data_IF_929807331941
#
_entry.id   IF_929807331941
#
_cell.length_a   1.000
_cell.length_b   1.000
_cell.length_c   1.000
_cell.angle_alpha   90.00
_cell.angle_beta   90.00
_cell.angle_gamma   90.00
#
_symmetry.space_group_name_H-M   'P 1'
#
loop_
_entity.id
_entity.type
_entity.pdbx_description
1 polymer ?
#
# COMPACT_ATOMS: atom_id res chain seq x y z
N UNK A 1 34.34 41.59 30.78
CA UNK A 1 33.44 40.91 30.15
C UNK A 1 34.65 39.53 29.36
N UNK A 2 34.46 38.54 29.97
CA UNK A 2 35.14 37.04 29.58
C UNK A 2 33.93 36.40 28.82
N UNK A 3 33.74 36.70 27.33
CA UNK A 3 33.63 35.55 26.16
C UNK A 3 33.54 34.25 27.08
N UNK A 4 32.55 33.68 27.71
CA UNK A 4 32.25 32.04 27.73
C UNK A 4 32.14 31.54 26.63
N UNK A 5 33.05 31.22 25.76
CA UNK A 5 32.89 30.17 24.93
C UNK A 5 32.67 28.78 25.53
N UNK A 6 31.51 28.33 25.15
CA UNK A 6 30.77 27.04 25.67
C UNK A 6 31.40 26.26 24.56
N UNK A 7 32.25 25.95 25.26
CA UNK A 7 33.11 23.94 24.62
C UNK A 7 32.15 23.46 24.45
N UNK A 8 31.88 22.93 23.17
CA UNK A 8 31.00 21.72 22.33
C UNK A 8 31.72 20.50 23.19
N UNK A 9 30.64 19.81 23.81
CA UNK A 9 30.76 18.54 24.37
C UNK A 9 31.64 17.26 23.51
N UNK A 10 32.93 17.21 23.71
CA UNK A 10 33.72 16.21 23.12
C UNK A 10 32.79 15.40 23.00
N UNK A 11 33.14 14.39 21.99
CA UNK A 11 32.30 13.11 21.44
C UNK A 11 32.54 12.12 22.26
N UNK A 12 32.24 11.88 22.43
CA UNK A 12 31.94 10.20 23.37
C UNK A 12 32.32 9.26 22.53
N UNK A 13 33.48 8.93 22.95
CA UNK A 13 33.85 7.62 22.29
C UNK A 13 32.54 5.92 22.02
N UNK A 14 32.28 5.67 21.05
CA UNK A 14 31.02 4.91 20.62
C UNK A 14 31.60 3.36 20.88
N UNK A 15 30.95 2.53 22.11
CA UNK A 15 31.24 1.51 22.12
C UNK A 15 30.80 0.41 20.95
N UNK A 16 31.91 -0.33 20.74
CA UNK A 16 31.72 -1.23 19.23
C UNK A 16 31.66 -0.91 18.15
N UNK A 17 32.69 0.04 17.71
CA UNK A 17 32.53 0.70 16.41
C UNK A 17 32.82 -0.32 15.41
N UNK A 18 34.26 -0.83 16.12
CA UNK A 18 34.58 -1.78 14.79
C UNK A 18 33.60 -3.01 14.28
N UNK A 19 33.67 -3.69 15.27
CA UNK A 19 32.16 -4.79 14.56
C UNK A 19 31.03 -3.76 13.62
N UNK A 20 30.52 -2.87 13.96
CA UNK A 20 29.49 -1.95 13.15
C UNK A 20 30.68 -1.65 11.57
N UNK A 21 31.63 -0.81 11.60
CA UNK A 21 32.55 -0.73 10.80
C UNK A 21 32.77 -2.21 10.25
N UNK A 22 32.90 -3.89 10.35
CA UNK A 22 33.24 -4.78 10.13
C UNK A 22 32.19 -5.30 9.17
N UNK A 23 31.04 -4.70 10.07
CA UNK A 23 29.30 -5.33 8.65
C UNK A 23 29.75 -4.01 7.46
N UNK A 24 29.67 -3.18 8.44
CA UNK A 24 29.56 -2.31 6.76
C UNK A 24 30.63 -2.48 5.86
N UNK A 25 31.70 -2.69 5.60
CA UNK A 25 33.11 -2.94 4.93
C UNK A 25 32.56 -4.55 4.12
N UNK A 26 31.39 -5.34 4.70
CA UNK A 26 31.19 -6.39 3.99
C UNK A 26 29.85 -6.52 2.88
N UNK A 27 29.02 -5.28 3.31
CA UNK A 27 28.62 -4.29 2.59
C UNK A 27 28.83 -2.95 1.68
N UNK A 28 30.04 -2.79 1.60
CA UNK A 28 30.87 -2.10 0.69
C UNK A 28 30.33 -0.39 1.14
N UNK A 29 29.94 -0.43 2.11
CA UNK A 29 29.93 1.15 2.79
C UNK A 29 31.22 1.41 3.54
N UNK A 30 31.40 3.00 3.79
CA UNK A 30 32.40 3.93 4.16
C UNK A 30 32.71 3.51 5.59
N UNK A 31 34.32 3.75 6.24
CA UNK A 31 33.78 3.48 8.09
C UNK A 31 33.32 4.70 8.26
N UNK A 32 32.37 4.66 9.47
CA UNK A 32 32.28 5.28 10.08
C UNK A 32 33.47 6.32 10.89
N UNK A 33 33.35 7.79 10.61
CA UNK A 33 34.37 8.48 11.48
C UNK A 33 34.09 9.80 12.00
N UNK A 34 34.55 9.96 13.09
CA UNK A 34 33.93 10.07 14.32
C UNK A 34 34.25 12.17 14.14
N UNK A 35 34.49 12.57 12.82
CA UNK A 35 35.13 13.79 12.43
C UNK A 35 33.67 14.06 11.95
N UNK A 36 32.41 13.51 11.12
CA UNK A 36 31.31 13.43 10.65
C UNK A 36 29.86 12.92 11.14
N UNK A 37 30.49 11.70 11.83
CA UNK A 37 28.94 11.01 12.22
C UNK A 37 29.17 11.04 14.09
N UNK A 38 27.06 11.51 14.08
CA UNK A 38 27.02 11.32 15.33
C UNK A 38 26.00 10.56 16.12
N UNK A 39 25.76 10.48 16.75
CA UNK A 39 25.12 9.12 17.77
C UNK A 39 23.77 9.95 18.80
N UNK A 40 22.79 9.26 18.53
CA UNK A 40 21.61 9.13 19.78
C UNK A 40 21.15 7.68 19.92
N UNK A 41 20.63 8.13 21.13
CA UNK A 41 19.64 6.82 21.54
C UNK A 41 18.10 6.76 21.13
N UNK A 42 18.05 5.66 20.18
CA UNK A 42 16.40 5.51 20.26
C UNK A 42 15.67 4.68 20.93
N UNK A 43 15.06 5.48 22.28
CA UNK A 43 14.12 4.87 22.69
C UNK A 43 12.79 4.76 22.49
N UNK A 44 11.97 3.17 22.52
CA UNK A 44 10.81 3.04 22.32
C UNK A 44 10.45 2.19 23.20
N UNK A 45 8.78 2.18 23.14
CA UNK A 45 8.49 0.79 24.66
C UNK A 45 9.11 -0.59 23.91
N UNK A 46 9.02 -0.78 23.41
CA UNK A 46 9.61 -2.15 22.31
C UNK A 46 11.05 -2.67 22.74
N UNK A 47 11.82 -1.53 23.21
CA UNK A 47 13.23 -1.41 23.41
C UNK A 47 13.90 -0.18 22.48
N UNK A 48 15.24 -0.07 22.86
CA UNK A 48 15.84 0.84 22.17
C UNK A 48 17.42 0.13 21.66
N UNK A 49 17.89 1.01 20.78
CA UNK A 49 19.06 1.21 20.17
C UNK A 49 19.97 2.51 19.69
N UNK A 50 21.16 2.49 19.02
CA UNK A 50 22.24 3.37 18.83
C UNK A 50 21.99 3.61 17.91
N UNK A 51 21.53 5.11 17.57
CA UNK A 51 21.69 5.43 15.86
C UNK A 51 22.82 6.41 15.83
N UNK A 52 23.50 5.60 14.74
CA UNK A 52 24.56 6.45 14.16
C UNK A 52 24.28 7.28 12.79
N UNK A 53 24.05 8.44 12.86
CA UNK A 53 23.94 9.75 11.28
C UNK A 53 25.14 10.50 10.73
N UNK A 54 25.21 10.91 9.66
CA UNK A 54 26.05 12.09 9.68
C UNK A 54 25.40 13.29 9.98
N UNK A 55 26.76 14.49 10.33
CA UNK A 55 26.34 15.58 10.86
C UNK A 55 25.67 16.12 9.99
N UNK A 56 25.23 17.18 9.92
CA UNK A 56 23.86 17.70 9.71
C UNK A 56 22.71 17.03 9.04
N UNK A 57 22.19 16.41 9.72
CA UNK A 57 21.07 15.87 9.49
C UNK A 57 20.11 16.40 10.91
N UNK A 58 18.70 16.48 10.94
CA UNK A 58 18.57 16.82 12.40
C UNK A 58 17.61 15.91 12.43
N UNK A 59 18.01 15.63 14.31
CA UNK A 59 17.59 14.15 14.91
C UNK A 59 16.34 14.16 14.94
N UNK A 60 15.17 15.08 15.38
CA UNK A 60 14.10 15.42 15.64
C UNK A 60 13.24 14.60 14.54
N UNK A 61 13.93 15.11 12.99
CA UNK A 61 13.35 14.54 11.67
C UNK A 61 13.45 12.95 11.65
N UNK A 62 14.55 12.49 11.99
CA UNK A 62 14.61 11.36 12.01
C UNK A 62 13.75 10.66 12.67
N UNK A 63 13.48 10.80 14.19
CA UNK A 63 12.31 10.49 15.18
C UNK A 63 11.63 10.62 15.38
N UNK A 64 10.85 11.67 14.20
CA UNK A 64 9.44 12.34 13.45
C UNK A 64 9.01 10.85 12.41
N UNK A 65 9.92 10.45 11.97
CA UNK A 65 10.17 9.52 10.59
C UNK A 65 9.12 8.30 10.61
N UNK A 66 7.74 8.17 10.77
CA UNK A 66 6.80 7.25 11.20
C UNK A 66 7.48 6.09 10.54
N UNK A 67 7.71 5.45 9.33
CA UNK A 67 8.48 4.48 8.53
C UNK A 67 9.32 3.66 9.45
N UNK A 68 10.09 5.23 10.01
CA UNK A 68 11.27 4.33 10.78
C UNK A 68 10.49 3.84 12.32
N UNK A 69 10.18 4.71 13.15
CA UNK A 69 9.20 3.84 14.16
C UNK A 69 8.62 2.92 13.89
N UNK A 70 7.70 2.64 12.78
CA UNK A 70 7.07 1.25 12.45
C UNK A 70 7.97 0.06 11.88
N UNK A 71 9.22 0.43 11.28
CA UNK A 71 10.41 -0.67 11.32
C UNK A 71 10.85 -1.01 12.58
N UNK A 72 11.09 -0.01 13.13
CA UNK A 72 12.05 -0.31 14.42
C UNK A 72 10.96 -1.12 15.51
N UNK A 73 9.75 -0.39 15.87
CA UNK A 73 8.18 -1.21 16.23
C UNK A 73 8.10 -2.96 15.67
N UNK A 74 8.43 -2.83 14.51
CA UNK A 74 8.06 -4.21 13.65
C UNK A 74 9.54 -5.43 13.85
N UNK A 75 10.53 -4.49 14.18
CA UNK A 75 11.68 -5.65 14.08
C UNK A 75 12.18 -6.01 15.69
N UNK A 76 11.91 -5.31 16.93
CA UNK A 76 11.44 -5.61 18.26
C UNK A 76 10.37 -6.81 18.06
N UNK A 77 9.27 -6.77 17.34
CA UNK A 77 8.26 -7.51 17.60
C UNK A 77 9.16 -8.78 17.09
N UNK A 78 9.82 -9.00 15.75
CA UNK A 78 9.95 -10.60 15.05
C UNK A 78 10.88 -10.81 15.97
N UNK A 79 11.85 -9.78 16.30
CA UNK A 79 13.02 -10.98 17.51
C UNK A 79 12.55 -11.21 18.81
N UNK A 80 11.78 -10.56 19.29
CA UNK A 80 10.98 -11.35 20.70
C UNK A 80 10.79 -12.65 20.62
N UNK A 81 10.34 -13.29 18.86
CA UNK A 81 9.35 -14.75 19.13
C UNK A 81 10.59 -15.49 18.97
N UNK A 82 12.01 -15.21 19.01
CA UNK A 82 13.04 -16.26 18.90
C UNK A 82 12.94 -16.40 20.64
N UNK A 83 12.12 -15.81 21.59
CA UNK A 83 11.95 -16.81 23.19
C UNK A 83 11.75 -17.78 23.39
N UNK A 84 10.65 -18.29 21.99
CA UNK A 84 9.40 -19.53 21.96
C UNK A 84 10.75 -20.81 21.65
N UNK A 85 10.36 -21.57 22.27
CA UNK A 85 11.32 -22.91 22.21
C UNK A 85 11.45 -23.32 20.81
N UNK A 86 10.41 -23.47 19.80
CA UNK A 86 9.99 -23.95 19.07
C UNK A 86 11.11 -22.96 17.68
N UNK A 87 10.88 -21.52 17.84
CA UNK A 87 11.57 -21.13 16.91
C UNK A 87 12.81 -21.65 16.25
N UNK A 88 13.40 -21.46 15.19
CA UNK A 88 14.31 -22.07 14.78
C UNK A 88 15.62 -21.30 15.66
N UNK A 89 15.79 -20.24 15.45
CA UNK A 89 16.62 -19.55 16.19
C UNK A 89 16.82 -19.20 18.43
N UNK A 90 15.55 -20.05 18.45
CA UNK A 90 15.78 -19.88 19.89
C UNK A 90 16.96 -20.16 21.14
N UNK A 91 17.65 -21.16 20.14
CA UNK A 91 19.34 -21.18 20.85
C UNK A 91 20.19 -20.56 21.03
N UNK A 92 20.23 -19.30 19.69
CA UNK A 92 21.37 -18.05 19.71
C UNK A 92 20.24 -17.25 19.24
N UNK A 93 19.58 -16.54 19.69
CA UNK A 93 18.77 -15.40 18.97
C UNK A 93 19.54 -14.30 18.82
N UNK A 94 19.16 -13.80 17.32
CA UNK A 94 19.37 -12.51 17.14
C UNK A 94 19.10 -11.29 18.01
N UNK A 95 19.89 -9.98 17.59
CA UNK A 95 19.54 -8.78 18.62
C UNK A 95 19.92 -7.89 17.87
N UNK A 96 18.94 -7.01 17.79
CA UNK A 96 19.37 -5.69 17.48
C UNK A 96 20.60 -4.65 18.07
N UNK A 97 21.72 -4.31 17.59
CA UNK A 97 22.94 -3.84 18.45
C UNK A 97 22.39 -2.30 18.09
N UNK A 98 22.47 -1.68 16.59
CA UNK A 98 22.45 -0.47 16.28
C UNK A 98 22.24 -0.56 14.77
N UNK A 99 21.95 0.94 14.82
CA UNK A 99 21.39 1.45 13.28
C UNK A 99 22.22 2.27 12.94
N UNK A 100 22.57 2.65 11.43
CA UNK A 100 23.04 3.40 10.82
C UNK A 100 22.58 3.99 10.18
N UNK A 101 22.09 5.64 9.84
CA UNK A 101 21.40 6.28 8.49
C UNK A 101 22.48 6.42 7.58
N UNK A 102 22.39 6.09 6.43
CA UNK A 102 23.22 6.24 5.35
C UNK A 102 22.80 7.39 4.68
N UNK A 103 21.77 7.44 4.04
CA UNK A 103 21.21 8.50 3.95
C UNK A 103 19.30 8.71 3.89
N UNK A 104 19.65 10.29 4.40
CA UNK A 104 18.21 11.02 4.68
C UNK A 104 17.75 11.88 3.90
N UNK A 105 16.67 11.79 3.67
CA UNK A 105 16.12 13.37 2.73
C UNK A 105 14.50 13.43 3.12
N UNK A 106 14.36 13.72 2.09
CA UNK A 106 12.63 13.75 2.20
C UNK A 106 11.80 13.07 1.62
N UNK A 107 12.33 11.81 0.49
CA UNK A 107 11.97 10.64 0.42
C UNK A 107 11.91 9.79 0.82
N UNK A 108 13.48 9.25 1.21
CA UNK A 108 13.92 8.08 1.84
C UNK A 108 14.76 7.94 2.61
N UNK A 109 15.10 6.87 3.41
CA UNK A 109 16.12 6.83 4.99
C UNK A 109 16.49 5.29 4.98
N UNK A 110 17.65 4.82 4.12
CA UNK A 110 18.40 4.20 3.74
C UNK A 110 19.07 3.56 5.17
N UNK A 111 18.65 3.27 5.82
CA UNK A 111 19.66 2.38 6.80
C UNK A 111 20.06 1.00 6.70
N UNK A 112 21.19 1.15 7.79
CA UNK A 112 22.05 -0.47 7.93
C UNK A 112 21.74 -0.86 9.31
N UNK A 113 20.92 -1.96 9.11
CA UNK A 113 21.15 -2.74 10.89
C UNK A 113 21.65 -3.31 11.26
N UNK A 114 22.40 -3.22 12.45
CA UNK A 114 23.72 -4.30 13.27
C UNK A 114 22.68 -5.06 13.65
N UNK A 115 22.19 -6.11 13.05
CA UNK A 115 21.38 -7.31 13.67
C UNK A 115 22.53 -8.69 13.71
N UNK A 116 22.81 -8.93 14.57
CA UNK A 116 23.69 -10.42 15.16
C UNK A 116 23.27 -11.43 16.55
N UNK A 117 23.81 -12.33 16.60
CA UNK A 117 23.69 -13.26 17.04
C UNK A 117 25.38 -13.38 18.53
N UNK A 118 24.83 -14.35 19.42
CA UNK A 118 26.07 -14.09 20.15
C UNK A 118 27.23 -14.30 19.69
N UNK A 119 27.32 -15.38 18.49
CA UNK A 119 27.74 -16.31 18.00
C UNK A 119 29.01 -15.04 16.95
N UNK A 120 28.43 -14.00 16.73
CA UNK A 120 28.99 -12.89 15.66
C UNK A 120 28.37 -12.53 14.01
N UNK A 121 27.36 -14.15 13.91
CA UNK A 121 26.72 -14.20 12.85
C UNK A 121 25.79 -12.70 12.74
N UNK A 122 25.89 -12.10 11.19
CA UNK A 122 24.82 -11.02 11.26
C UNK A 122 24.02 -11.67 10.12
N UNK A 123 22.82 -10.75 10.37
CA UNK A 123 21.47 -11.02 9.25
C UNK A 123 22.34 -9.89 8.53
N UNK A 124 21.33 -9.69 7.67
CA UNK A 124 21.13 -8.59 6.18
C UNK A 124 20.54 -7.26 6.37
N UNK A 125 21.33 -6.34 6.80
CA UNK A 125 20.65 -5.26 7.63
C UNK A 125 20.32 -3.97 6.98
N UNK A 126 20.59 -3.83 5.21
CA UNK A 126 20.28 -2.75 4.87
C UNK A 126 18.91 -2.91 4.67
N UNK A 127 18.12 -1.93 4.69
CA UNK A 127 16.88 -1.20 4.75
C UNK A 127 16.72 0.19 4.12
N UNK A 128 16.20 0.16 3.24
CA UNK A 128 15.29 1.80 2.51
C UNK A 128 14.03 1.68 3.02
N UNK A 129 13.90 2.86 4.21
CA UNK A 129 12.71 3.15 4.69
C UNK A 129 12.39 4.32 3.22
N UNK A 130 11.16 4.18 3.22
CA UNK A 130 10.81 4.98 2.29
C UNK A 130 9.04 6.22 3.13
N UNK A 131 8.91 7.22 3.01
CA UNK A 131 7.81 8.40 3.80
C UNK A 131 7.06 7.17 3.33
N UNK A 132 5.47 6.82 4.39
CA UNK A 132 4.30 6.39 4.50
C UNK A 132 3.31 6.85 3.38
N UNK A 133 3.62 7.88 3.01
CA UNK A 133 2.28 8.69 2.86
C UNK A 133 2.57 8.61 1.07
N UNK A 134 3.91 8.46 0.66
CA UNK A 134 4.36 8.05 -0.53
C UNK A 134 4.73 6.70 -1.00
N UNK A 135 4.53 6.08 0.20
CA UNK A 135 4.58 4.79 -0.13
C UNK A 135 4.01 4.09 -0.37
N UNK A 136 2.23 4.03 0.33
CA UNK A 136 1.48 3.24 0.76
C UNK A 136 0.50 3.61 -0.66
N UNK A 137 0.31 2.83 -1.57
CA UNK A 137 -0.32 2.81 -2.94
C UNK A 137 -2.22 2.21 -2.32
N UNK A 138 -2.93 2.66 -3.09
CA UNK A 138 -4.17 1.80 -2.81
C UNK A 138 -4.52 1.72 -4.29
N UNK A 139 -4.56 0.13 -4.63
CA UNK A 139 -4.84 -0.23 -6.08
C UNK A 139 -6.72 -0.37 -5.87
N UNK A 140 -6.73 0.26 -6.74
CA UNK A 140 -8.71 0.39 -6.45
C UNK A 140 -8.96 -0.71 -7.71
N UNK A 141 -9.34 -1.38 -7.21
CA UNK A 141 -10.38 -2.24 -8.32
C UNK A 141 -11.70 -2.31 -8.23
N UNK A 142 -12.38 -1.57 -9.28
CA UNK A 142 -13.42 -0.94 -9.78
C UNK A 142 -14.00 -2.14 -10.27
N UNK A 143 -15.26 -2.84 -10.18
CA UNK A 143 -15.86 -3.84 -10.82
C UNK A 143 -17.24 -3.42 -10.93
N UNK A 144 -18.03 -3.90 -12.49
CA UNK A 144 -19.28 -3.46 -12.97
C UNK A 144 -19.84 -4.39 -13.31
N UNK A 145 -20.87 -5.15 -12.70
CA UNK A 145 -22.20 -6.17 -12.73
C UNK A 145 -23.10 -5.57 -13.70
N UNK A 146 -23.19 -6.16 -14.89
CA UNK A 146 -24.32 -5.54 -15.80
C UNK A 146 -25.77 -6.82 -15.05
N UNK A 147 -26.71 -6.41 -14.69
CA UNK A 147 -27.73 -7.52 -14.73
C UNK A 147 -29.59 -7.07 -15.30
N UNK A 148 -30.02 -7.73 -15.83
CA UNK A 148 -30.99 -7.47 -16.14
C UNK A 148 -32.39 -6.88 -15.57
N UNK A 149 -32.97 -6.37 -16.42
CA UNK A 149 -34.25 -5.57 -15.43
C UNK A 149 -35.47 -6.95 -15.29
N UNK A 150 -36.08 -6.67 -14.30
CA UNK A 150 -37.30 -7.65 -14.45
C UNK A 150 -38.36 -6.95 -15.40
N UNK A 151 -39.50 -7.65 -15.73
CA UNK A 151 -40.63 -6.99 -16.78
C UNK A 151 -41.82 -6.61 -15.86
N UNK A 152 -41.81 -5.28 -16.17
CA UNK A 152 -43.11 -4.56 -15.40
C UNK A 152 -44.29 -5.26 -15.52
N UNK A 153 -44.82 -5.81 -14.47
CA UNK A 153 -45.93 -6.72 -13.99
C UNK A 153 -46.38 -5.56 -13.10
N UNK A 154 -47.96 -4.77 -13.69
CA UNK A 154 -49.13 -4.81 -12.76
C UNK A 154 -48.68 -3.33 -11.82
N UNK A 155 -48.26 -2.57 -13.06
CA UNK A 155 -47.46 -0.72 -12.74
C UNK A 155 -46.93 -0.93 -12.10
N UNK A 156 -45.55 -2.57 -11.89
CA UNK A 156 -44.63 -1.84 -10.57
C UNK A 156 -43.75 -1.98 -11.41
N UNK A 157 -42.84 -1.40 -11.09
CA UNK A 157 -41.33 -0.23 -11.75
C UNK A 157 -40.80 -1.51 -11.70
N UNK A 158 -40.01 -1.66 -12.87
CA UNK A 158 -38.98 -2.99 -13.37
C UNK A 158 -37.75 -2.45 -12.22
N UNK A 159 -37.14 -3.59 -11.85
CA UNK A 159 -35.78 -3.13 -10.59
C UNK A 159 -34.61 -4.24 -11.61
N UNK A 160 -33.74 -4.45 -10.72
CA UNK A 160 -32.86 -5.07 -11.44
C UNK A 160 -32.70 -6.60 -10.80
N UNK A 161 -32.43 -7.07 -11.70
CA UNK A 161 -32.94 -8.59 -10.98
C UNK A 161 -31.26 -8.97 -11.06
N UNK A 162 -31.03 -8.87 -9.74
CA UNK A 162 -29.29 -8.76 -9.26
C UNK A 162 -28.86 -10.96 -9.89
N UNK A 163 -29.74 -11.54 -9.79
CA UNK A 163 -29.30 -13.33 -9.85
C UNK A 163 -29.28 -13.43 -11.70
N UNK A 164 -29.86 -12.30 -12.31
CA UNK A 164 -29.75 -12.47 -13.90
C UNK A 164 -28.41 -11.30 -14.20
N UNK A 165 -27.22 -11.93 -13.97
CA UNK A 165 -26.00 -11.05 -14.60
C UNK A 165 -25.63 -11.60 -15.95
N UNK A 166 -25.69 -10.60 -16.91
CA UNK A 166 -25.64 -10.53 -17.99
C UNK A 166 -23.95 -10.32 -18.44
N UNK A 167 -23.32 -9.67 -17.64
CA UNK A 167 -22.34 -9.45 -18.05
C UNK A 167 -21.11 -8.84 -16.49
N UNK A 168 -20.18 -9.13 -16.18
CA UNK A 168 -19.14 -8.31 -15.34
C UNK A 168 -17.61 -7.96 -16.03
N UNK A 169 -17.60 -6.36 -15.24
CA UNK A 169 -16.59 -5.96 -16.02
C UNK A 169 -15.37 -5.39 -14.79
N UNK A 170 -14.36 -5.08 -15.23
CA UNK A 170 -12.98 -3.96 -14.24
C UNK A 170 -12.68 -3.02 -14.94
N UNK A 171 -12.94 -2.09 -14.33
CA UNK A 171 -12.27 -0.52 -14.68
C UNK A 171 -10.79 -0.49 -14.98
N UNK A 172 -10.12 -0.07 -15.53
CA UNK A 172 -8.63 -0.33 -15.47
C UNK A 172 -8.35 1.17 -16.18
N UNK A 173 -7.06 1.33 -15.90
CA UNK A 173 -6.33 2.48 -16.65
C UNK A 173 -5.34 2.32 -17.78
N UNK A 174 -5.29 2.97 -18.69
CA UNK A 174 -4.07 2.89 -19.36
C UNK A 174 -3.37 3.65 -20.03
N UNK A 175 -2.42 4.66 -18.82
CA UNK A 175 -1.16 5.70 -19.01
C UNK A 175 -0.20 4.98 -19.81
N UNK A 176 0.25 6.24 -20.61
CA UNK A 176 1.67 5.42 -20.99
C UNK A 176 2.54 5.53 -20.30
N UNK A 177 3.50 4.54 -19.90
CA UNK A 177 4.61 4.09 -18.80
C UNK A 177 5.76 4.03 -19.70
N UNK A 178 6.64 5.18 -20.16
CA UNK A 178 7.95 4.84 -20.14
C UNK A 178 8.77 3.89 -19.66
N UNK A 179 8.79 3.62 -18.80
CA UNK A 179 9.26 2.44 -18.05
C UNK A 179 8.84 1.34 -18.06
N UNK A 180 8.34 0.94 -18.51
CA UNK A 180 7.64 -0.27 -19.05
C UNK A 180 8.18 -0.01 -20.93
N UNK A 181 8.29 0.63 -21.10
CA UNK A 181 8.23 1.24 -22.80
C UNK A 181 7.10 1.21 -23.73
N UNK A 182 5.91 1.28 -23.00
CA UNK A 182 4.45 1.24 -23.61
C UNK A 182 3.90 2.86 -23.46
N UNK A 183 3.35 2.76 -24.50
CA UNK A 183 2.32 4.00 -24.69
C UNK A 183 0.85 3.95 -24.40
N UNK A 184 1.14 2.49 -23.97
CA UNK A 184 -0.30 2.04 -23.61
C UNK A 184 -0.76 0.97 -22.45
N UNK A 185 -0.19 1.42 -21.78
CA UNK A 185 0.31 0.26 -20.10
C UNK A 185 -0.86 0.06 -19.34
N UNK A 186 -1.31 -1.43 -19.13
CA UNK A 186 -3.01 -1.41 -18.57
C UNK A 186 -2.52 -1.74 -17.35
N UNK A 187 -2.87 -0.81 -16.59
CA UNK A 187 -2.61 -0.93 -14.77
C UNK A 187 -3.98 -0.78 -14.37
N UNK A 188 -4.10 -1.55 -12.90
CA UNK A 188 -5.30 -1.17 -11.58
C UNK A 188 -5.11 0.70 -11.42
N UNK A 189 -5.92 0.89 -11.23
CA UNK A 189 -6.37 2.77 -11.32
C UNK A 189 -5.65 2.63 -9.59
N UNK A 190 -4.78 3.28 -9.59
CA UNK A 190 -4.01 3.87 -7.90
C UNK A 190 -4.18 4.90 -7.55
N UNK A 191 -4.54 5.17 -5.99
CA UNK A 191 -4.01 6.30 -5.34
C UNK A 191 -3.23 6.27 -4.02
N UNK A 192 -3.20 7.18 -3.29
CA UNK A 192 -1.89 7.22 -2.43
C UNK A 192 -2.60 7.72 -1.17
N UNK A 193 -2.24 7.39 0.11
CA UNK A 193 -2.23 7.68 1.02
C UNK A 193 -1.93 9.11 1.61
N UNK A 194 -2.76 10.34 1.78
CA UNK A 194 -2.03 11.76 2.38
C UNK A 194 -1.47 11.74 3.40
N UNK A 195 -0.75 12.23 4.21
CA UNK A 195 0.18 12.91 5.68
C UNK A 195 -1.12 12.54 6.60
N UNK A 196 -1.99 12.91 6.48
CA UNK A 196 -3.27 12.78 7.42
C UNK A 196 -4.50 11.51 7.31
N UNK A 197 -3.53 10.37 6.45
CA UNK A 197 -4.35 9.36 6.27
C UNK A 197 -6.07 9.36 5.41
N UNK A 198 -5.96 10.72 4.48
CA UNK A 198 -6.97 10.93 3.55
C UNK A 198 -6.55 10.50 2.27
N UNK A 199 -7.39 9.86 1.45
CA UNK A 199 -6.99 9.15 0.72
C UNK A 199 -6.66 9.99 -0.72
N UNK A 200 -6.00 9.83 -0.83
CA UNK A 200 -5.54 10.81 -2.88
C UNK A 200 -5.59 10.00 -3.69
N UNK A 201 -6.03 10.66 -5.21
CA UNK A 201 -5.91 9.48 -6.47
C UNK A 201 -7.17 8.90 -6.10
N UNK A 202 -8.13 9.11 -5.67
CA UNK A 202 -9.58 8.15 -5.85
C UNK A 202 -10.41 8.67 -7.16
N UNK A 203 -9.68 9.67 -8.25
CA UNK A 203 -10.50 10.02 -9.37
C UNK A 203 -10.81 8.94 -10.33
N UNK A 204 -10.40 8.09 -10.38
CA UNK A 204 -11.12 7.09 -11.03
C UNK A 204 -12.40 6.41 -10.67
N UNK A 205 -12.84 6.03 -9.07
CA UNK A 205 -13.95 5.81 -8.70
C UNK A 205 -14.93 7.32 -8.59
N UNK A 206 -13.76 8.29 -7.76
CA UNK A 206 -15.26 9.03 -8.08
C UNK A 206 -15.85 9.71 -9.96
N UNK A 207 -14.55 9.67 -10.85
CA UNK A 207 -15.24 10.00 -12.06
C UNK A 207 -16.24 8.82 -12.74
N UNK A 208 -15.99 7.03 -12.09
CA UNK A 208 -17.46 6.54 -12.19
C UNK A 208 -18.58 6.70 -11.99
N UNK A 209 -18.04 7.21 -10.35
CA UNK A 209 -19.61 7.06 -9.33
C UNK A 209 -20.01 8.50 -10.04
N UNK A 210 -19.49 9.47 -10.69
CA UNK A 210 -20.42 10.66 -11.32
C UNK A 210 -20.85 10.18 -12.65
N UNK A 211 -20.08 9.43 -13.38
CA UNK A 211 -21.05 8.95 -14.60
C UNK A 211 -22.15 7.80 -14.25
N UNK A 212 -22.31 7.29 -13.38
CA UNK A 212 -22.82 6.46 -13.24
C UNK A 212 -24.41 7.40 -11.80
N UNK A 213 -24.39 8.09 -11.43
CA UNK A 213 -24.98 9.21 -10.61
C UNK A 213 -24.99 8.93 -9.40
N UNK A 214 -24.47 7.39 -9.05
CA UNK A 214 -24.55 7.06 -7.34
C UNK A 214 -23.29 6.19 -6.79
N UNK A 215 -23.19 6.35 -5.25
CA UNK A 215 -22.03 5.77 -4.83
C UNK A 215 -21.87 4.25 -5.48
N UNK A 216 -20.20 3.61 -5.26
CA UNK A 216 -20.72 1.92 -5.22
C UNK A 216 -21.85 1.61 -4.83
N UNK A 217 -22.09 0.14 -4.48
CA UNK A 217 -22.88 -0.33 -3.64
C UNK A 217 -22.24 -1.11 -2.34
N UNK A 218 -21.58 -1.66 -3.18
CA UNK A 218 -20.65 -1.99 -1.85
C UNK A 218 -18.82 -1.89 -2.31
N UNK A 219 -17.86 -1.70 -0.98
CA UNK A 219 -16.86 -1.48 -1.05
C UNK A 219 -15.84 -2.34 0.19
N UNK A 220 -14.76 -2.74 -0.36
CA UNK A 220 -14.23 -3.70 0.51
C UNK A 220 -12.49 -3.88 0.44
N UNK A 221 -11.83 -3.72 1.49
CA UNK A 221 -10.50 -3.93 1.46
C UNK A 221 -10.59 -5.88 1.20
N UNK A 222 -10.05 -5.83 0.26
CA UNK A 222 -10.07 -7.35 -0.38
C UNK A 222 -8.61 -7.95 0.54
N UNK A 223 -7.32 -7.15 0.56
CA UNK A 223 -5.66 -7.59 0.85
C UNK A 223 -6.59 -7.96 2.61
N UNK A 224 -7.15 -7.10 3.32
CA UNK A 224 -7.70 -7.22 4.69
C UNK A 224 -8.54 -8.48 4.59
N UNK A 225 -9.35 -8.78 4.13
CA UNK A 225 -10.53 -10.21 3.71
C UNK A 225 -9.31 -11.19 3.37
N UNK A 226 -8.57 -11.16 2.78
CA UNK A 226 -7.30 -12.44 2.36
C UNK A 226 -7.13 -12.87 3.59
N UNK A 227 -6.13 -12.28 4.59
CA UNK A 227 -5.15 -12.42 5.94
C UNK A 227 -6.17 -13.02 6.74
N UNK A 228 -7.38 -12.31 6.69
CA UNK A 228 -8.17 -12.42 7.72
C UNK A 228 -9.43 -14.38 8.29
N UNK A 229 -8.21 -15.02 7.40
CA UNK A 229 -8.97 -16.40 8.00
C UNK A 229 -10.10 -17.02 7.01
N UNK A 230 -10.88 -18.12 7.29
CA UNK A 230 -11.91 -18.28 6.71
C UNK A 230 -13.42 -18.05 8.19
N UNK A 231 -13.84 -17.09 8.67
CA UNK A 231 -14.74 -16.77 9.65
C UNK A 231 -15.82 -16.15 9.17
N UNK A 232 -17.04 -16.15 9.42
CA UNK A 232 -18.01 -14.86 9.23
C UNK A 232 -17.32 -13.84 10.33
N UNK A 233 -16.41 -14.02 11.25
CA UNK A 233 -16.33 -12.80 12.02
C UNK A 233 -14.79 -12.23 11.78
N UNK A 234 -14.44 -12.56 10.40
CA UNK A 234 -13.29 -11.63 9.82
C UNK A 234 -13.53 -9.80 9.91
N UNK A 235 -12.48 -9.64 10.14
CA UNK A 235 -12.76 -8.18 10.74
C UNK A 235 -12.91 -7.32 8.98
N UNK A 236 -12.57 -7.65 8.00
CA UNK A 236 -13.33 -7.28 6.58
C UNK A 236 -14.06 -7.36 5.73
N UNK A 237 -15.43 -8.01 6.53
CA UNK A 237 -16.67 -8.43 6.08
C UNK A 237 -17.62 -7.75 6.87
N UNK A 238 -18.25 -6.27 6.61
CA UNK A 238 -19.33 -6.02 7.56
C UNK A 238 -20.27 -5.58 6.36
N UNK A 239 -21.66 -5.45 6.86
CA UNK A 239 -23.12 -5.17 5.93
C UNK A 239 -22.73 -3.88 5.73
N UNK A 240 -23.48 -3.44 4.53
CA UNK A 240 -23.58 -2.28 3.62
C UNK A 240 -23.64 -0.99 4.84
N UNK A 241 -22.70 0.11 4.55
CA UNK A 241 -22.79 1.00 5.58
C UNK A 241 -21.68 1.05 6.75
N UNK A 242 -20.99 0.21 6.91
CA UNK A 242 -20.21 -0.15 7.85
C UNK A 242 -18.86 -0.28 7.21
N UNK A 243 -18.32 0.77 6.39
CA UNK A 243 -16.63 0.29 5.91
C UNK A 243 -15.62 0.74 6.66
N UNK A 244 -15.07 -0.63 7.85
CA UNK A 244 -13.89 -0.11 8.52
C UNK A 244 -12.94 -0.83 7.09
N UNK A 245 -12.36 0.75 7.01
CA UNK A 245 -10.73 -0.31 6.85
C UNK A 245 -10.38 -0.79 7.74
N UNK A 246 -9.48 -1.62 8.12
CA UNK A 246 -8.32 -2.02 9.43
C UNK A 246 -7.89 -0.93 10.23
N UNK A 247 -8.71 0.67 9.71
CA UNK A 247 -8.36 1.82 9.93
C UNK A 247 -9.55 2.39 9.84
N UNK A 248 -10.79 2.07 11.31
CA UNK A 248 -11.97 2.71 11.08
C UNK A 248 -12.66 2.99 10.02
N UNK A 249 -13.98 3.74 10.60
CA UNK A 249 -15.31 4.28 9.76
C UNK A 249 -14.72 5.13 8.04
N UNK A 250 -15.59 4.81 7.27
CA UNK A 250 -15.65 5.97 6.24
C UNK A 250 -17.29 5.59 5.90
N UNK A 251 -17.95 6.82 7.27
CA UNK A 251 -19.11 7.60 6.72
C UNK A 251 -18.90 8.64 6.05
N UNK A 252 -20.07 9.08 4.87
CA UNK A 252 -19.86 10.33 4.61
C UNK A 252 -18.95 10.88 3.84
N UNK A 253 -19.37 11.75 2.86
CA UNK A 253 -18.39 12.69 1.83
C UNK A 253 -17.06 13.45 2.35
N UNK A 254 -17.29 13.87 3.38
CA UNK A 254 -16.42 14.60 3.90
C UNK A 254 -16.10 14.24 5.72
N UNK A 255 -15.02 13.15 5.75
CA UNK A 255 -14.57 13.00 7.01
C UNK A 255 -13.32 12.29 7.19
N UNK A 256 -12.61 12.57 8.47
CA UNK A 256 -11.20 13.03 9.01
C UNK A 256 -10.76 11.41 9.46
N UNK A 257 -9.34 11.09 9.16
CA UNK A 257 -8.42 9.93 9.92
C UNK A 257 -9.49 9.12 10.52
N UNK A 258 -8.98 7.47 10.67
CA UNK A 258 -8.14 7.42 11.77
C UNK A 258 -6.78 6.81 11.66
N UNK A 259 -5.68 7.31 12.31
CA UNK A 259 -3.99 6.73 12.14
C UNK A 259 -4.38 5.35 12.85
N UNK A 260 -4.21 4.20 11.78
CA UNK A 260 -4.14 2.74 12.20
C UNK A 260 -2.84 2.14 11.28
N UNK A 261 -2.47 1.10 11.53
CA UNK A 261 -0.92 0.51 11.13
C UNK A 261 -1.89 -0.40 9.82
N UNK A 262 -1.06 -0.06 8.21
CA UNK A 262 -1.16 -0.56 7.45
C UNK A 262 -1.57 -2.01 7.22
N UNK A 263 -2.24 -2.87 7.04
CA UNK A 263 -2.43 -4.40 7.72
C UNK A 263 -2.54 -5.43 5.77
N UNK A 264 -1.91 -6.37 5.79
CA UNK A 264 -1.95 -6.94 4.37
C UNK A 264 -1.36 -6.58 3.35
N UNK A 265 -0.49 -5.26 3.25
CA UNK A 265 0.14 -5.07 2.11
C UNK A 265 1.29 -6.02 0.98
N UNK A 266 0.64 -5.98 -0.03
CA UNK A 266 1.78 -7.08 -0.76
C UNK A 266 2.85 -5.95 -1.05
N UNK A 267 4.22 -6.40 -0.86
CA UNK A 267 5.49 -5.87 -0.83
C UNK A 267 6.21 -6.13 -2.15
N UNK A 268 6.89 -5.55 -2.75
CA UNK A 268 7.45 -5.34 -3.99
C UNK A 268 9.03 -5.44 -3.06
N UNK A 269 10.09 -6.86 -3.31
CA UNK A 269 10.97 -7.26 -3.37
C UNK A 269 11.89 -6.29 -3.59
N UNK A 270 12.90 -5.30 -2.82
CA UNK A 270 13.50 -3.96 -3.36
C UNK A 270 13.51 -2.66 -2.95
N UNK A 271 11.73 -2.78 -2.31
CA UNK A 271 11.17 -1.44 -2.43
C UNK A 271 10.44 -1.42 -1.13
N UNK A 272 9.99 -0.44 -0.95
CA UNK A 272 8.85 -0.09 0.46
C UNK A 272 7.75 0.16 0.27
N UNK A 273 7.20 -0.24 -1.34
CA UNK A 273 6.14 0.41 -1.76
C UNK A 273 5.53 -0.92 -1.27
N UNK A 274 4.04 -0.75 -0.80
CA UNK A 274 2.83 -1.20 0.37
C UNK A 274 1.85 -0.85 -0.90
N UNK A 275 0.46 -2.44 -1.42
CA UNK A 275 -0.17 -2.23 -2.31
C UNK A 275 -1.33 -2.74 -1.22
N UNK A 276 -2.32 -1.76 -1.06
CA UNK A 276 -3.77 -2.46 -0.40
C UNK A 276 -4.53 -2.15 -1.59
N UNK A 277 -5.33 -4.03 -1.61
CA UNK A 277 -6.33 -3.24 -3.02
C UNK A 277 -7.77 -3.30 -2.32
N UNK A 278 -8.67 -2.64 -2.56
CA UNK A 278 -10.15 -1.97 -2.26
C UNK A 278 -10.81 -1.99 -3.77
N UNK A 279 -11.26 -2.99 -3.32
CA UNK A 279 -12.84 -3.56 -4.32
C UNK A 279 -14.14 -2.60 -4.10
N UNK A 280 -14.37 -2.10 -5.41
CA UNK A 280 -15.69 -1.34 -5.36
C UNK A 280 -16.43 -1.64 -6.40
N UNK A 281 -17.85 -1.49 -6.02
CA UNK A 281 -18.79 -2.74 -6.86
C UNK A 281 -20.30 -1.85 -7.44
N UNK A 282 -19.99 -1.65 -8.64
CA UNK A 282 -21.39 -1.43 -8.96
C UNK A 282 -22.11 -2.60 -9.47
N UNK A 283 -23.63 -2.44 -9.03
CA UNK A 283 -24.82 -3.06 -9.95
C UNK A 283 -25.51 -2.35 -11.05
N UNK A 284 -25.19 -2.50 -12.42
CA UNK A 284 -25.98 -1.31 -12.86
C UNK A 284 -26.63 -2.55 -14.21
N UNK A 285 -27.83 -1.77 -14.93
CA UNK A 285 -28.73 -2.62 -15.91
C UNK A 285 -28.20 -2.26 -17.21
N UNK A 286 -28.31 -3.31 -18.24
CA UNK A 286 -27.72 -2.46 -19.61
C UNK A 286 -27.91 -1.52 -20.52
N UNK A 287 -29.39 -0.88 -19.89
CA UNK A 287 -29.04 0.42 -20.78
C UNK A 287 -27.81 1.75 -19.85
N UNK A 288 -27.62 1.62 -18.96
CA UNK A 288 -26.95 2.24 -17.97
C UNK A 288 -25.38 1.29 -18.14
N UNK A 289 -25.36 0.27 -18.56
CA UNK A 289 -24.08 0.06 -18.89
C UNK A 289 -23.45 0.53 -20.31
N UNK A 290 -24.35 0.16 -21.55
CA UNK A 290 -24.52 1.05 -22.60
C UNK A 290 -24.01 2.58 -22.48
N UNK A 291 -24.75 3.25 -21.64
CA UNK A 291 -24.76 4.37 -21.59
C UNK A 291 -22.75 5.07 -20.64
N UNK A 292 -22.61 3.98 -19.82
CA UNK A 292 -21.32 3.89 -19.31
C UNK A 292 -20.07 3.97 -20.73
N UNK A 293 -20.06 2.86 -20.61
CA UNK A 293 -19.58 2.18 -22.48
C UNK A 293 -19.69 3.44 -23.17
N UNK A 294 -20.51 3.76 -23.21
CA UNK A 294 -20.64 5.09 -24.55
C UNK A 294 -19.68 6.39 -23.92
N UNK A 295 -19.77 6.45 -22.34
CA UNK A 295 -18.93 7.68 -22.20
C UNK A 295 -17.44 7.78 -21.93
N UNK A 296 -17.14 6.35 -21.75
CA UNK A 296 -15.93 5.55 -21.96
C UNK A 296 -15.28 5.35 -22.97
N UNK A 297 -16.09 5.03 -24.26
CA UNK A 297 -15.71 5.05 -25.91
C UNK A 297 -15.49 6.31 -26.55
N UNK A 298 -16.50 7.56 -25.84
CA UNK A 298 -15.97 8.74 -26.48
C UNK A 298 -14.55 9.43 -26.01
N UNK A 299 -14.08 8.68 -25.18
CA UNK A 299 -12.95 8.80 -24.79
C UNK A 299 -11.52 8.13 -25.10
N UNK A 300 -11.65 6.73 -26.34
CA UNK A 300 -11.25 6.32 -26.97
C UNK A 300 -10.85 6.85 -28.64
N UNK A 301 -10.04 6.28 -29.17
CA UNK A 301 -9.25 6.27 -30.65
C UNK A 301 -10.54 5.49 -31.45
N UNK A 302 -10.85 6.34 -31.90
CA UNK A 302 -11.07 6.04 -33.60
C UNK A 302 -9.65 6.64 -34.04
N UNK A 303 -9.15 5.70 -34.85
CA UNK A 303 -7.97 5.45 -35.47
C UNK A 303 -8.00 7.15 -36.71
N UNK A 304 -9.14 7.79 -36.89
CA UNK A 304 -9.19 8.44 -38.12
C UNK A 304 -9.12 9.99 -37.86
N UNK A 305 -9.48 10.55 -36.99
CA UNK A 305 -9.79 11.80 -36.73
C UNK A 305 -8.71 12.68 -35.72
N UNK A 306 -7.82 12.86 -35.27
CA UNK A 306 -6.56 13.22 -35.19
C UNK A 306 -6.68 14.66 -34.30
N UNK A 307 -7.98 14.58 -33.32
CA UNK A 307 -8.02 15.89 -32.84
C UNK A 307 -7.65 15.18 -31.20
N UNK A 308 -6.93 16.48 -30.64
CA UNK A 308 -6.94 16.33 -28.86
C UNK A 308 -7.45 15.75 -28.08
N UNK A 309 -7.41 14.92 -27.04
CA UNK A 309 -7.87 14.71 -26.05
C UNK A 309 -8.31 15.38 -24.60
N UNK A 310 -9.47 15.89 -24.04
CA UNK A 310 -9.24 16.43 -22.80
C UNK A 310 -8.80 15.46 -21.82
N UNK A 311 -8.32 16.24 -20.89
CA UNK A 311 -7.19 16.25 -19.83
C UNK A 311 -8.03 15.11 -18.49
N UNK A 312 -9.58 14.55 -18.70
CA UNK A 312 -10.52 14.23 -17.77
C UNK A 312 -11.23 12.93 -17.84
N UNK A 313 -10.54 11.72 -18.49
CA UNK A 313 -10.97 10.37 -18.54
C UNK A 313 -10.23 9.63 -19.69
N UNK A 314 -9.30 9.81 -20.54
CA UNK A 314 -9.04 8.99 -21.76
C UNK A 314 -8.49 7.82 -21.16
N UNK A 315 -7.60 7.62 -20.11
CA UNK A 315 -7.20 6.65 -19.08
C UNK A 315 -8.03 5.13 -19.13
N UNK A 316 -9.43 5.95 -18.77
CA UNK A 316 -10.28 4.25 -18.02
C UNK A 316 -10.63 3.26 -19.33
N UNK A 317 -11.25 2.13 -18.99
CA UNK A 317 -10.94 0.77 -19.67
C UNK A 317 -12.10 0.09 -19.13
N UNK A 318 -13.03 -0.07 -20.22
CA UNK A 318 -13.80 -1.66 -19.40
C UNK A 318 -13.03 -2.94 -19.67
N UNK A 319 -12.36 -3.68 -19.10
CA UNK A 319 -12.43 -5.28 -19.26
C UNK A 319 -13.16 -6.10 -18.67
N UNK A 320 -13.95 -6.79 -19.66
CA UNK A 320 -14.81 -8.32 -19.17
C UNK A 320 -14.11 -8.96 -18.55
N UNK A 321 -14.28 -9.58 -16.77
CA UNK A 321 -13.87 -10.28 -15.88
C UNK A 321 -12.96 -11.40 -16.24
N UNK A 322 -14.00 -12.12 -17.56
CA UNK A 322 -13.15 -13.21 -18.35
C UNK A 322 -11.93 -13.17 -19.13
N UNK A 323 -11.43 -12.05 -19.77
CA UNK A 323 -10.66 -11.25 -20.50
C UNK A 323 -9.64 -11.11 -19.51
N UNK A 324 -9.45 -10.77 -18.37
CA UNK A 324 -8.17 -10.22 -16.89
C UNK A 324 -7.01 -10.67 -17.26
N UNK A 325 -7.18 -12.05 -17.50
CA UNK A 325 -5.80 -12.97 -17.85
C UNK A 325 -4.89 -11.66 -18.47
N UNK A 326 -5.31 -11.60 -19.60
CA UNK A 326 -4.75 -10.97 -20.80
C UNK A 326 -4.14 -9.20 -20.27
N UNK A 327 -5.02 -8.79 -19.01
CA UNK A 327 -4.40 -7.10 -18.38
C UNK A 327 -3.49 -8.17 -17.65
N UNK A 328 -4.15 -8.85 -16.29
CA UNK A 328 -3.11 -9.25 -15.73
C UNK A 328 -1.49 -9.81 -16.52
N UNK A 329 -1.16 -10.21 -17.29
CA UNK A 329 0.28 -10.16 -17.92
C UNK A 329 1.37 -9.14 -17.95
N UNK A 330 0.67 -7.47 -17.85
CA UNK A 330 0.91 -6.54 -17.72
C UNK A 330 1.71 -5.70 -16.63
N UNK A 331 0.84 -6.14 -15.37
CA UNK A 331 0.81 -5.47 -14.10
C UNK A 331 0.73 -6.19 -13.02
N UNK A 332 1.32 -6.20 -11.87
CA UNK A 332 1.50 -6.80 -10.99
C UNK A 332 0.82 -6.44 -9.88
N UNK A 333 -0.21 -5.43 -10.22
CA UNK A 333 -1.25 -4.95 -8.89
C UNK A 333 -2.53 -5.53 -9.51
N UNK A 334 -2.61 -5.16 -10.64
CA UNK A 334 -4.10 -5.84 -11.38
C UNK A 334 -4.04 -7.40 -11.05
N UNK A 335 -3.17 -7.73 -11.37
CA UNK A 335 -2.37 -9.26 -11.44
C UNK A 335 -3.02 -10.00 -9.48
N UNK A 336 -2.39 -8.99 -9.21
CA UNK A 336 -2.95 -9.52 -7.90
C UNK A 336 -4.27 -9.49 -7.20
N UNK A 337 -4.44 -8.21 -7.68
CA UNK A 337 -6.00 -7.87 -7.60
C UNK A 337 -7.11 -8.75 -8.10
N UNK A 338 -6.90 -9.07 -9.25
CA UNK A 338 -7.84 -9.80 -9.65
C UNK A 338 -7.58 -11.43 -8.99
N UNK A 339 -6.25 -12.09 -8.90
CA UNK A 339 -5.89 -13.54 -8.26
C UNK A 339 -6.87 -13.30 -6.52
N UNK A 340 -6.62 -11.99 -6.17
CA UNK A 340 -7.03 -12.29 -4.69
C UNK A 340 -8.46 -12.19 -4.92
N UNK A 341 -9.28 -11.81 -5.77
CA UNK A 341 -10.75 -11.25 -5.64
C UNK A 341 -11.36 -12.88 -5.99
N UNK A 342 -10.57 -13.21 -7.06
CA UNK A 342 -11.02 -14.32 -7.48
C UNK A 342 -11.26 -16.01 -6.58
N UNK A 343 -9.86 -15.84 -5.52
CA UNK A 343 -9.78 -16.30 -4.78
C UNK A 343 -11.01 -16.40 -3.55
N UNK A 344 -11.26 -14.88 -3.07
CA UNK A 344 -12.43 -14.50 -2.42
C UNK A 344 -14.02 -15.14 -2.95
N UNK A 345 -13.88 -14.97 -4.31
CA UNK A 345 -15.29 -15.16 -4.57
C UNK A 345 -15.46 -17.02 -4.74
N UNK A 346 -14.00 -17.80 -4.91
CA UNK A 346 -13.80 -19.07 -4.70
C UNK A 346 -14.10 -19.69 -3.53
N UNK A 347 -13.76 -19.22 -2.70
CA UNK A 347 -13.72 -19.58 -1.35
C UNK A 347 -14.93 -18.86 -0.72
N UNK A 348 -15.83 -17.97 -1.29
CA UNK A 348 -16.98 -18.45 -0.99
C UNK A 348 -17.33 -16.77 0.37
N UNK A 349 -15.61 -15.95 0.70
CA UNK A 349 -15.48 -15.58 1.49
C UNK A 349 -16.15 -13.88 1.01
N UNK A 350 -16.16 -13.89 -0.56
CA UNK A 350 -16.82 -12.48 -0.87
C UNK A 350 -18.11 -13.27 -1.78
N UNK A 351 -19.09 -12.99 -1.66
CA UNK A 351 -20.23 -13.28 -2.06
C UNK A 351 -20.23 -12.89 -3.76
N UNK A 352 -20.19 -13.52 -4.63
CA UNK A 352 -20.50 -13.25 -6.17
C UNK A 352 -22.15 -12.87 -5.62
N UNK A 353 -22.64 -12.05 -6.08
CA UNK A 353 -24.16 -11.74 -6.48
C UNK A 353 -24.87 -13.18 -6.36
N UNK A 354 -25.66 -13.53 -5.55
CA UNK A 354 -25.88 -15.06 -5.51
C UNK A 354 -26.65 -15.22 -6.66
N UNK A 355 -26.42 -16.86 -7.03
CA UNK A 355 -27.34 -17.78 -7.04
C UNK A 355 -28.61 -17.27 -7.65
#
# INVERSE_FOLDING_TARGET
>A
MDDDVMEEPEPTPIPNIEDIQAQRRKHGLDDIDSSSWRTFTYEQPCGEATVFYQDGMVVEDIKAWTAFEQWFQGIFGELAKQSKETHTYHQDPYTLHAITIERFNDWIMEIMADVRNSTGKHLDGRVILLRPDQTTKIGLMITITVCKKTKEVNGKQAVLDIGNVTGKYMVVTAPARISACQLEFLELPTGTLGENGQYCGYAACIVVGEMLGRPPWRVLNVSEAARSGSGPSAPGLREVGNFGLGVGQIDGPVARSPIGALRGAVRNRGTYEHIQIMLYEYQISEEEFSALEGKLRYGFMEERTGQKLPRNGSDLRLIHMRNMPWACVRDINITLAWALYKSLVATQRIVNSPY
#
